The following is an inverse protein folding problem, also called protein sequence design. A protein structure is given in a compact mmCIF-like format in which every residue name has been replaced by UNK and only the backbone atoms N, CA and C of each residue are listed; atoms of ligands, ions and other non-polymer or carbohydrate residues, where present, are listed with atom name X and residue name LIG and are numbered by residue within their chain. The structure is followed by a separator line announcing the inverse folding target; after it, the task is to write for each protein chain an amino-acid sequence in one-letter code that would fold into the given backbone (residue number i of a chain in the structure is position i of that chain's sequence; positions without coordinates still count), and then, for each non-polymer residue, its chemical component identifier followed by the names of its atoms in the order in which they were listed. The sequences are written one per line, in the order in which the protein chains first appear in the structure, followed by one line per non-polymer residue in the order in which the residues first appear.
data_IF_712126304904
#
_entry.id   IF_712126304904
#
_cell.length_a   1.000
_cell.length_b   1.000
_cell.length_c   1.000
_cell.angle_alpha   90.00
_cell.angle_beta   90.00
_cell.angle_gamma   90.00
#
_symmetry.space_group_name_H-M   'P 1'
#
loop_
_entity.id
_entity.type
_entity.pdbx_description
1 polymer ?
#
# COMPACT_ATOMS: atom_id res chain seq x y z
N UNK A 1 7.50 11.64 -7.09
CA UNK A 1 5.93 11.16 -6.65
C UNK A 1 6.54 11.93 -5.26
N UNK A 2 5.30 12.24 -4.49
CA UNK A 2 5.61 13.10 -2.94
C UNK A 2 4.91 12.34 -2.44
N UNK A 3 4.99 11.84 -1.13
CA UNK A 3 4.42 11.37 -0.19
C UNK A 3 4.66 11.94 0.91
N UNK A 4 3.03 12.21 1.50
CA UNK A 4 3.05 12.77 3.02
C UNK A 4 4.13 12.44 3.87
N UNK A 5 4.36 13.18 5.15
CA UNK A 5 5.01 12.45 6.20
C UNK A 5 4.79 11.38 6.97
N UNK A 6 3.27 11.55 7.23
CA UNK A 6 2.16 10.16 7.65
C UNK A 6 2.52 8.59 6.61
N UNK A 7 2.72 9.01 5.60
CA UNK A 7 2.97 8.22 4.76
C UNK A 7 4.79 7.32 4.90
N UNK A 8 5.29 7.94 4.84
CA UNK A 8 6.78 7.77 4.96
C UNK A 8 6.83 7.19 6.09
N UNK A 9 6.89 7.71 7.41
CA UNK A 9 6.58 7.49 8.78
C UNK A 9 5.90 5.83 8.55
N UNK A 10 4.81 5.39 8.07
CA UNK A 10 4.16 4.27 8.02
C UNK A 10 4.67 3.31 7.21
N UNK A 11 5.46 3.99 6.26
CA UNK A 11 6.38 2.10 5.43
C UNK A 11 8.01 2.13 6.01
N UNK A 12 8.26 3.02 6.76
CA UNK A 12 9.51 2.52 7.69
C UNK A 12 8.68 1.47 9.02
N UNK A 13 7.50 2.02 9.38
CA UNK A 13 7.37 1.11 10.46
C UNK A 13 7.21 -0.34 9.74
N UNK A 14 6.29 -0.47 8.77
CA UNK A 14 6.10 -1.54 8.15
C UNK A 14 7.50 -2.13 7.75
N UNK A 15 8.34 -1.38 7.12
CA UNK A 15 9.76 -1.57 6.80
C UNK A 15 10.37 -2.92 7.85
N UNK A 16 10.53 -1.88 8.91
CA UNK A 16 11.05 -2.32 10.91
C UNK A 16 9.90 -3.31 11.00
N UNK A 17 8.75 -3.55 10.97
CA UNK A 17 8.27 -4.83 11.52
C UNK A 17 8.27 -5.96 10.43
N UNK A 18 8.44 -5.82 9.00
CA UNK A 18 8.99 -6.81 8.29
C UNK A 18 10.36 -7.44 8.93
N UNK A 19 10.96 -6.72 9.09
CA UNK A 19 12.51 -7.10 9.04
C UNK A 19 12.61 -7.99 10.95
N UNK A 20 11.42 -6.97 11.65
CA UNK A 20 11.32 -7.91 13.08
C UNK A 20 11.10 -9.26 13.13
N UNK A 21 10.05 -9.56 11.97
CA UNK A 21 9.20 -10.61 11.85
C UNK A 21 10.28 -11.84 11.14
N UNK A 22 10.74 -11.17 10.11
CA UNK A 22 11.24 -12.51 8.93
C UNK A 22 12.70 -12.33 8.94
N UNK A 23 13.98 -11.02 9.86
CA UNK A 23 14.67 -11.52 9.13
C UNK A 23 15.35 -10.23 8.28
N UNK A 24 14.33 -10.41 6.85
CA UNK A 24 14.79 -9.93 5.90
C UNK A 24 14.37 -8.86 5.89
N UNK A 25 15.63 -7.55 5.58
CA UNK A 25 15.50 -6.07 4.91
C UNK A 25 14.38 -5.55 3.95
N UNK A 26 13.34 -5.33 3.96
CA UNK A 26 12.72 -4.80 2.91
C UNK A 26 12.33 -3.49 2.73
N UNK A 27 13.00 -2.39 1.74
CA UNK A 27 12.82 -0.96 1.86
C UNK A 27 11.61 0.11 1.37
N UNK A 28 10.81 0.98 1.53
CA UNK A 28 9.86 1.67 1.06
C UNK A 28 10.19 1.16 -0.34
N UNK A 29 10.97 1.23 -1.27
CA UNK A 29 10.52 0.99 -2.87
C UNK A 29 10.18 -0.06 -2.90
N UNK A 30 10.24 -1.61 -2.44
CA UNK A 30 10.34 -2.72 -2.68
C UNK A 30 8.74 -3.01 -1.86
N UNK A 31 8.74 -1.99 -1.05
CA UNK A 31 6.83 -2.22 -0.38
C UNK A 31 6.18 -1.59 -1.58
N UNK A 32 6.13 -0.46 -1.88
CA UNK A 32 5.24 0.68 -3.05
C UNK A 32 5.49 -0.03 -4.27
N UNK A 33 5.98 -0.85 -5.01
CA UNK A 33 6.16 -1.84 -6.18
C UNK A 33 5.27 -3.04 -5.36
N UNK A 34 5.40 -3.98 -4.54
CA UNK A 34 4.96 -4.63 -4.37
C UNK A 34 3.43 -4.57 -4.26
N UNK A 35 3.14 -3.02 -3.64
CA UNK A 35 1.72 -3.04 -3.43
C UNK A 35 1.01 -2.63 -4.90
N UNK A 36 1.95 -2.19 -5.40
CA UNK A 36 1.12 -1.83 -7.08
C UNK A 36 0.99 -2.94 -7.87
N UNK A 37 2.13 -4.20 -7.68
CA UNK A 37 1.78 -5.12 -8.33
C UNK A 37 0.94 -5.94 -7.56
N UNK A 38 0.38 -6.21 -6.93
CA UNK A 38 -0.59 -6.62 -5.88
C UNK A 38 -1.94 -5.99 -6.64
N UNK A 39 -1.63 -4.73 -6.51
CA UNK A 39 -2.95 -3.99 -7.15
C UNK A 39 -3.33 -4.12 -8.64
N UNK A 40 -2.66 -4.43 -9.54
CA UNK A 40 -2.68 -4.79 -11.32
C UNK A 40 -3.08 -6.51 -10.76
N UNK A 41 -2.30 -7.15 -9.80
CA UNK A 41 -3.47 -8.31 -9.76
C UNK A 41 -4.77 -8.63 -9.47
N UNK A 42 -5.12 -7.54 -8.50
CA UNK A 42 -6.47 -7.18 -7.95
C UNK A 42 -7.26 -6.89 -9.09
N UNK A 43 -7.45 -7.48 -10.03
CA UNK A 43 -8.99 -7.03 -10.65
C UNK A 43 -9.63 -5.85 -10.54
N UNK A 44 -9.21 -4.76 -9.39
CA UNK A 44 -10.20 -3.87 -8.65
C UNK A 44 -10.81 -3.05 -9.58
N UNK A 45 -11.97 -3.00 -9.98
CA UNK A 45 -12.80 -2.51 -10.93
C UNK A 45 -12.57 -0.83 -10.10
N UNK A 46 -11.01 0.46 -11.10
CA UNK A 46 -11.04 1.74 -10.19
C UNK A 46 -11.44 2.45 -11.58
N UNK A 47 -12.28 2.11 -12.70
CA UNK A 47 -12.65 3.35 -13.59
C UNK A 47 -13.69 4.07 -12.94
N UNK A 48 -14.66 3.64 -11.56
CA UNK A 48 -15.41 4.61 -10.91
C UNK A 48 -14.72 5.82 -9.64
N UNK A 49 -13.14 5.42 -9.79
CA UNK A 49 -12.63 6.54 -8.81
C UNK A 49 -12.52 7.68 -9.19
N UNK A 50 -13.20 8.77 -8.81
CA UNK A 50 -13.19 10.27 -8.75
C UNK A 50 -11.79 11.33 -7.91
N UNK A 51 -11.39 10.61 -6.99
CA UNK A 51 -11.11 11.46 -5.69
C UNK A 51 -9.79 10.41 -5.28
N UNK A 52 -8.51 11.14 -4.52
CA UNK A 52 -7.90 10.21 -3.51
C UNK A 52 -8.85 9.59 -2.56
N UNK A 53 -9.63 10.40 -2.28
CA UNK A 53 -10.50 10.32 -0.62
C UNK A 53 -11.60 8.42 -1.79
N UNK A 54 -11.71 8.38 -2.70
CA UNK A 54 -12.44 7.59 -3.13
C UNK A 54 -11.65 6.20 -3.51
N UNK A 55 -10.36 6.27 -3.95
CA UNK A 55 -9.44 5.93 -4.34
C UNK A 55 -9.34 5.37 -2.89
N UNK A 56 -9.06 5.53 -1.97
CA UNK A 56 -8.64 5.07 -0.77
C UNK A 56 -9.81 4.30 0.01
N UNK A 57 -11.02 4.67 -0.08
CA UNK A 57 -12.35 4.08 0.09
C UNK A 57 -13.14 2.92 -0.51
N UNK A 58 -12.41 2.87 -1.86
CA UNK A 58 -12.22 1.78 -2.69
C UNK A 58 -11.33 0.63 -2.15
N UNK A 59 -9.71 0.63 -2.37
CA UNK A 59 -9.35 -0.06 -1.60
C UNK A 59 -9.46 -0.59 0.04
N UNK A 60 -9.82 0.27 0.98
CA UNK A 60 -10.08 -0.07 2.30
C UNK A 60 -11.16 -1.37 2.08
N UNK A 61 -12.23 -0.86 1.11
CA UNK A 61 -13.38 -2.06 1.22
C UNK A 61 -13.17 -3.04 0.58
N UNK A 62 -12.11 -3.47 -0.32
CA UNK A 62 -11.73 -4.53 -0.89
C UNK A 62 -10.55 -5.40 -0.34
N UNK A 63 -9.89 -4.37 0.73
CA UNK A 63 -8.86 -5.48 1.37
C UNK A 63 -9.68 -6.02 2.83
N UNK A 64 -10.62 -5.29 2.98
CA UNK A 64 -11.33 -5.63 4.27
C UNK A 64 -12.84 -6.54 4.16
N UNK A 65 -12.86 -6.99 2.70
CA UNK A 65 -13.89 -7.97 2.39
C UNK A 65 -12.80 -9.08 1.78
N UNK A 66 -13.27 -9.94 3.42
CA UNK A 66 -12.74 -11.56 3.40
C UNK A 66 -13.83 -11.88 2.53
#
# INVERSE_FOLDING_TARGET
MLLFDRQVSFLQELSLSIRKATGIPINRTQIIRALIDALTRCRLKIATVRSEADLCKALTRRLNAK
#
